data_IF_216418771286
#
_entry.id   IF_216418771286
#
_cell.length_a   1.000
_cell.length_b   1.000
_cell.length_c   1.000
_cell.angle_alpha   90.00
_cell.angle_beta   90.00
_cell.angle_gamma   90.00
#
_symmetry.space_group_name_H-M   'P 1'
#
loop_
_entity.id
_entity.type
_entity.pdbx_description
1 polymer ?
#
# COMPACT_ATOMS: atom_id res chain seq x y z
N UNK A 1 24.15 -2.39 -9.66
CA UNK A 1 23.95 -2.16 -7.98
C UNK A 1 22.51 -3.31 -7.70
N UNK A 2 22.90 -4.27 -7.28
CA UNK A 2 22.55 -5.42 -7.11
C UNK A 2 21.62 -4.92 -5.91
N UNK A 3 20.26 -5.17 -5.42
CA UNK A 3 19.63 -4.87 -4.33
C UNK A 3 19.08 -6.09 -4.09
N UNK A 4 19.68 -6.86 -2.88
CA UNK A 4 19.76 -8.08 -1.98
C UNK A 4 18.03 -8.01 -1.86
N UNK A 5 17.77 -9.45 -2.45
CA UNK A 5 16.07 -9.86 -1.85
C UNK A 5 16.08 -9.93 -0.42
N UNK A 6 15.14 -8.97 0.44
CA UNK A 6 15.52 -9.60 1.94
C UNK A 6 14.48 -10.43 2.09
N UNK A 7 14.66 -11.97 1.92
CA UNK A 7 13.85 -12.64 2.02
C UNK A 7 14.90 -13.55 3.07
N UNK A 8 13.21 -14.04 4.10
CA UNK A 8 13.62 -14.72 5.43
C UNK A 8 13.20 -15.85 5.29
N UNK A 9 13.51 -16.94 5.62
CA UNK A 9 13.19 -18.43 6.08
C UNK A 9 12.82 -18.73 6.95
N UNK A 10 12.08 -20.01 6.89
CA UNK A 10 11.97 -20.72 8.29
C UNK A 10 11.14 -22.32 8.02
N UNK A 11 11.92 -23.15 8.98
CA UNK A 11 11.65 -24.62 8.31
C UNK A 11 10.60 -24.94 10.25
N UNK A 12 9.99 -26.02 9.94
CA UNK A 12 9.29 -26.73 10.49
C UNK A 12 8.99 -28.12 10.58
N UNK A 13 9.51 -29.15 10.92
CA UNK A 13 9.63 -30.76 11.21
C UNK A 13 8.74 -31.24 11.60
N UNK A 14 7.99 -31.94 11.91
CA UNK A 14 7.00 -32.96 12.88
C UNK A 14 6.71 -34.25 12.03
N UNK A 15 6.28 -35.38 12.68
CA UNK A 15 5.85 -36.64 12.38
C UNK A 15 4.78 -36.91 11.31
N UNK A 16 4.42 -35.61 11.41
CA UNK A 16 2.86 -35.30 11.05
C UNK A 16 2.77 -34.45 9.52
N UNK A 17 3.79 -33.25 9.50
CA UNK A 17 3.74 -32.86 8.58
C UNK A 17 5.09 -31.84 9.00
N UNK A 18 6.15 -31.67 7.20
CA UNK A 18 6.97 -30.60 7.59
C UNK A 18 6.29 -29.41 6.35
N UNK A 19 7.27 -28.36 7.39
CA UNK A 19 7.00 -27.17 6.01
C UNK A 19 8.24 -25.77 5.99
N UNK A 20 8.45 -25.88 4.74
CA UNK A 20 9.06 -24.38 4.48
C UNK A 20 8.68 -23.23 4.39
N UNK A 21 8.86 -21.99 5.30
CA UNK A 21 8.21 -20.54 4.65
C UNK A 21 9.26 -19.91 4.08
N UNK A 22 8.97 -19.65 3.39
CA UNK A 22 9.59 -17.83 2.47
C UNK A 22 8.58 -16.87 2.05
N UNK A 23 9.25 -16.26 3.37
CA UNK A 23 8.52 -14.52 3.77
C UNK A 23 9.74 -14.07 2.61
N UNK A 24 9.18 -13.46 1.75
CA UNK A 24 10.00 -12.35 0.72
C UNK A 24 8.86 -10.88 0.08
N UNK A 25 9.78 -9.81 0.48
CA UNK A 25 8.96 -8.48 -0.91
C UNK A 25 9.61 -8.32 -2.35
N UNK A 26 8.92 -9.10 -3.22
CA UNK A 26 9.30 -8.89 -4.53
C UNK A 26 9.04 -7.92 -5.16
N UNK A 27 10.43 -7.45 -5.74
CA UNK A 27 10.26 -5.75 -6.41
C UNK A 27 8.69 -4.92 -6.69
N UNK A 28 8.58 -5.95 -7.67
CA UNK A 28 6.76 -5.70 -8.23
C UNK A 28 5.52 -6.03 -7.28
N UNK A 29 5.93 -6.30 -5.96
CA UNK A 29 4.38 -6.27 -5.14
C UNK A 29 4.04 -5.14 -5.02
N UNK A 30 2.72 -5.12 -5.34
CA UNK A 30 1.66 -3.96 -5.40
C UNK A 30 2.23 -3.62 -3.81
N UNK A 31 1.72 -2.18 -3.69
CA UNK A 31 2.04 -1.12 -2.52
C UNK A 31 0.68 -1.55 -1.28
N UNK A 32 -0.08 -2.02 -1.52
CA UNK A 32 -1.07 -2.89 -1.04
C UNK A 32 -0.54 -4.19 0.08
N UNK A 33 0.79 -4.86 -0.68
CA UNK A 33 0.96 -5.89 0.19
C UNK A 33 2.64 -5.53 0.65
N UNK A 34 2.59 -5.89 1.78
CA UNK A 34 4.17 -5.92 2.44
C UNK A 34 4.76 -6.87 2.67
N UNK A 35 4.36 -7.90 2.04
CA UNK A 35 5.08 -9.41 2.29
C UNK A 35 4.26 -10.08 1.64
N UNK A 36 5.02 -11.53 0.69
CA UNK A 36 4.65 -12.86 0.28
C UNK A 36 5.05 -13.49 1.38
N UNK A 37 4.46 -14.12 1.72
CA UNK A 37 5.01 -15.51 2.14
C UNK A 37 4.63 -16.94 1.15
N UNK A 38 5.58 -17.62 0.71
CA UNK A 38 5.57 -18.99 0.40
C UNK A 38 5.55 -19.92 0.85
N UNK A 39 4.88 -20.55 0.94
CA UNK A 39 4.97 -22.39 2.06
C UNK A 39 5.00 -23.51 1.03
N UNK A 40 5.76 -24.13 1.25
CA UNK A 40 6.42 -25.53 0.55
C UNK A 40 5.89 -26.40 1.80
N UNK A 41 5.10 -27.45 1.64
CA UNK A 41 4.67 -28.49 2.66
C UNK A 41 4.24 -29.88 2.41
N UNK A 42 4.96 -30.36 3.29
CA UNK A 42 5.21 -31.78 2.86
C UNK A 42 4.56 -32.75 4.01
N UNK A 43 3.50 -33.44 3.30
CA UNK A 43 3.14 -34.11 4.27
C UNK A 43 3.25 -35.95 3.83
N UNK A 44 4.06 -36.08 4.82
CA UNK A 44 4.52 -37.67 5.06
C UNK A 44 3.59 -38.83 4.26
N UNK A 45 3.60 -39.88 4.01
CA UNK A 45 2.55 -40.66 3.09
C UNK A 45 2.32 -41.80 4.31
N UNK A 46 2.74 -41.44 5.10
CA UNK A 46 1.86 -42.45 6.28
C UNK A 46 1.04 -41.67 7.18
N UNK A 47 1.44 -40.42 7.15
CA UNK A 47 0.34 -39.03 7.95
C UNK A 47 -1.19 -38.82 7.37
N UNK A 48 -1.81 -39.44 8.57
CA UNK A 48 -3.71 -38.59 7.74
C UNK A 48 -3.83 -37.10 7.90
N UNK A 49 -3.53 -37.11 6.35
CA UNK A 49 -3.86 -35.16 6.81
C UNK A 49 -5.05 -34.38 7.52
N UNK A 50 -5.98 -35.38 7.46
CA UNK A 50 -7.04 -34.84 8.09
C UNK A 50 -7.52 -35.00 10.03
N UNK A 51 -6.21 -35.98 10.71
CA UNK A 51 -5.75 -36.33 11.92
C UNK A 51 -4.80 -35.10 11.92
N UNK A 52 -3.90 -34.25 11.37
CA UNK A 52 -2.71 -33.76 11.48
C UNK A 52 -3.59 -32.09 11.72
N UNK A 53 -4.50 -31.79 10.36
CA UNK A 53 -4.83 -30.91 10.34
C UNK A 53 -6.54 -30.28 10.48
N UNK A 54 -6.77 -29.11 10.80
CA UNK A 54 -7.95 -28.61 10.40
C UNK A 54 -7.82 -27.53 9.89
N UNK A 55 -8.84 -27.77 8.72
CA UNK A 55 -8.99 -27.00 7.58
C UNK A 55 -10.26 -26.46 7.79
N UNK A 56 -9.66 -24.70 7.31
CA UNK A 56 -10.70 -23.54 7.56
C UNK A 56 -11.50 -23.00 7.21
N UNK A 57 -10.93 -23.71 5.51
CA UNK A 57 -12.16 -22.99 3.99
C UNK A 57 -13.27 -23.53 3.70
N UNK A 58 -14.33 -23.52 3.57
CA UNK A 58 -15.45 -23.96 3.31
C UNK A 58 -16.55 -23.76 2.42
N UNK A 59 -15.41 -22.50 1.63
CA UNK A 59 -16.50 -22.03 0.23
C UNK A 59 -15.51 -22.29 -0.77
N UNK A 60 -16.27 -21.54 -2.02
CA UNK A 60 -15.62 -21.21 -3.29
C UNK A 60 -15.23 -20.38 -3.45
N UNK A 61 -13.80 -20.46 -4.69
CA UNK A 61 -12.92 -19.44 -4.52
C UNK A 61 -13.09 -18.99 -6.19
N UNK A 62 -13.35 -20.27 -6.97
CA UNK A 62 -13.21 -19.97 -8.64
C UNK A 62 -14.30 -20.36 -8.93
N UNK A 63 -15.97 -20.01 -9.14
CA UNK A 63 -16.72 -20.41 -9.31
C UNK A 63 -17.43 -21.02 -8.04
N UNK A 64 -17.82 -22.47 -8.70
CA UNK A 64 -17.84 -23.66 -7.60
C UNK A 64 -17.08 -24.91 -7.17
N UNK A 65 -15.53 -24.29 -7.43
CA UNK A 65 -14.61 -25.31 -7.07
C UNK A 65 -13.80 -24.28 -5.45
N UNK A 66 -13.12 -25.55 -4.84
CA UNK A 66 -12.75 -25.18 -3.58
C UNK A 66 -11.69 -25.48 -3.85
N UNK A 67 -10.24 -24.13 -4.28
CA UNK A 67 -8.95 -24.73 -4.56
C UNK A 67 -7.75 -24.73 -3.83
N UNK A 68 -7.74 -22.87 -3.09
CA UNK A 68 -7.30 -22.64 -2.29
C UNK A 68 -7.53 -23.11 -0.70
N UNK A 69 -6.89 -24.03 -0.29
CA UNK A 69 -7.48 -24.85 1.32
C UNK A 69 -6.21 -23.94 2.39
N UNK A 70 -7.10 -24.06 3.47
CA UNK A 70 -6.50 -23.44 4.59
C UNK A 70 -6.26 -24.44 5.58
N UNK A 71 -4.97 -25.04 6.11
CA UNK A 71 -4.56 -25.95 7.08
C UNK A 71 -4.19 -25.50 8.44
N UNK A 72 -4.42 -26.00 9.80
CA UNK A 72 -4.24 -25.42 10.98
C UNK A 72 -4.31 -26.49 12.44
N UNK A 73 -2.47 -26.88 12.98
CA UNK A 73 -2.70 -28.05 13.64
C UNK A 73 -3.70 -27.69 15.31
N UNK A 74 -4.49 -26.67 15.36
CA UNK A 74 -5.69 -25.80 16.27
C UNK A 74 -6.77 -25.52 15.19
N UNK A 75 -7.72 -26.55 16.09
CA UNK A 75 -9.27 -26.39 15.62
C UNK A 75 -9.49 -24.92 15.93
N UNK A 76 -10.24 -24.58 15.35
CA UNK A 76 -11.34 -23.10 15.19
C UNK A 76 -10.28 -22.38 16.10
N UNK A 77 -8.49 -22.45 15.09
CA UNK A 77 -8.02 -21.42 15.42
C UNK A 77 -8.18 -19.83 14.61
N UNK A 78 -8.31 -20.17 13.31
CA UNK A 78 -9.10 -18.95 12.55
C UNK A 78 -10.70 -19.19 12.10
N UNK A 79 -10.91 -17.79 11.65
CA UNK A 79 -12.40 -18.33 10.41
C UNK A 79 -11.97 -17.80 9.89
N UNK A 80 -12.41 -18.62 8.26
CA UNK A 80 -11.87 -18.26 6.85
C UNK A 80 -13.09 -16.67 6.60
N UNK A 81 -12.88 -15.95 5.93
CA UNK A 81 -13.97 -14.99 5.40
C UNK A 81 -13.29 -14.71 3.65
N UNK A 82 -14.53 -14.93 2.66
CA UNK A 82 -14.09 -14.60 1.62
C UNK A 82 -14.27 -12.80 1.07
N UNK A 83 -13.38 -12.68 0.64
CA UNK A 83 -13.25 -11.54 0.51
C UNK A 83 -12.81 -10.82 -1.34
N UNK A 84 -13.16 -9.71 -1.80
CA UNK A 84 -13.04 -9.73 -3.49
C UNK A 84 -11.74 -9.96 -3.62
N UNK A 85 -11.72 -10.13 -4.81
CA UNK A 85 -10.77 -10.72 -5.66
C UNK A 85 -9.66 -9.51 -5.68
N UNK A 86 -8.37 -10.02 -5.45
CA UNK A 86 -7.17 -8.96 -5.81
C UNK A 86 -6.90 -8.89 -7.18
N UNK A 87 -6.74 -7.51 -7.65
CA UNK A 87 -6.08 -7.27 -8.56
C UNK A 87 -7.11 -7.65 -10.07
N UNK A 88 -6.57 -8.54 -10.74
CA UNK A 88 -6.90 -9.18 -11.63
C UNK A 88 -7.30 -10.89 -11.89
N UNK A 89 -7.09 -10.97 -10.58
CA UNK A 89 -7.12 -12.33 -10.02
C UNK A 89 -8.59 -13.16 -10.33
N UNK A 90 -8.53 -14.07 -11.11
CA UNK A 90 -9.83 -14.86 -10.90
C UNK A 90 -10.44 -15.66 -9.36
N UNK A 91 -9.33 -15.63 -8.82
CA UNK A 91 -9.42 -16.31 -7.29
C UNK A 91 -9.95 -15.32 -6.67
N UNK A 92 -11.37 -15.28 -5.87
CA UNK A 92 -11.57 -14.91 -4.18
C UNK A 92 -10.35 -14.66 -3.35
N UNK A 93 -10.49 -13.68 -2.63
CA UNK A 93 -8.86 -13.67 -1.47
C UNK A 93 -9.70 -14.05 -0.18
N UNK A 94 -9.09 -14.93 0.38
CA UNK A 94 -9.52 -15.76 2.08
C UNK A 94 -8.81 -14.81 2.77
N UNK A 95 -9.70 -13.99 3.79
CA UNK A 95 -9.35 -13.46 4.81
C UNK A 95 -9.40 -14.61 6.18
N UNK A 96 -8.34 -15.21 6.32
CA UNK A 96 -8.34 -15.91 8.16
C UNK A 96 -7.96 -14.98 9.02
N UNK A 97 -9.16 -14.84 9.76
CA UNK A 97 -8.83 -14.22 11.43
C UNK A 97 -9.24 -14.87 12.27
N UNK A 98 -7.78 -14.55 13.45
CA UNK A 98 -7.69 -15.08 13.95
C UNK A 98 -9.06 -15.57 15.42
N UNK A 99 -9.23 -16.57 15.79
CA UNK A 99 -10.14 -16.47 17.11
C UNK A 99 -9.49 -15.70 18.46
N UNK A 100 -8.25 -15.67 18.66
CA UNK A 100 -8.01 -14.99 19.39
C UNK A 100 -7.72 -13.40 19.21
N UNK A 101 -7.94 -12.32 20.08
CA UNK A 101 -7.94 -10.82 19.63
C UNK A 101 -6.40 -10.49 19.55
N UNK A 102 -5.86 -10.07 18.66
CA UNK A 102 -4.54 -9.44 18.39
C UNK A 102 -4.10 -8.43 19.27
N UNK A 103 -3.50 -8.09 19.56
CA UNK A 103 -2.93 -7.06 20.84
C UNK A 103 -2.52 -6.25 19.56
N UNK A 104 -3.15 -5.20 19.38
CA UNK A 104 -2.94 -4.30 18.29
C UNK A 104 -2.32 -2.98 18.98
N UNK A 105 -0.93 -2.91 18.96
CA UNK A 105 -0.42 -1.41 19.18
C UNK A 105 -1.24 0.28 18.53
N UNK A 106 -2.18 0.59 19.00
CA UNK A 106 -2.92 1.66 18.49
C UNK A 106 -1.79 2.81 19.15
N UNK A 107 -1.76 3.73 17.86
CA UNK A 107 -0.53 5.28 18.28
C UNK A 107 -2.16 5.76 18.72
N UNK A 108 -1.97 6.76 19.20
CA UNK A 108 -3.12 8.18 18.93
C UNK A 108 -2.97 8.83 17.71
N UNK A 109 -3.71 9.16 17.14
CA UNK A 109 -3.74 10.06 15.73
C UNK A 109 -2.98 11.43 15.78
N UNK A 110 -2.05 11.92 15.08
CA UNK A 110 -1.28 13.01 15.07
C UNK A 110 -1.38 14.39 14.59
N UNK A 111 -1.58 15.31 15.01
CA UNK A 111 -2.05 16.66 13.87
C UNK A 111 -0.96 16.94 13.26
N UNK A 112 -0.93 17.52 11.61
CA UNK A 112 -0.05 17.50 11.74
C UNK A 112 -0.46 18.87 10.47
N UNK A 113 0.34 20.26 10.39
CA UNK A 113 0.28 21.08 9.65
C UNK A 113 1.29 20.84 7.89
N UNK A 114 -0.01 20.20 7.63
CA UNK A 114 0.78 20.58 5.84
C UNK A 114 0.72 21.60 5.14
N UNK A 115 1.59 21.90 4.05
CA UNK A 115 1.06 22.92 2.65
C UNK A 115 0.73 22.34 1.70
N UNK A 116 -0.42 22.61 1.35
CA UNK A 116 -1.53 21.83 0.08
C UNK A 116 -1.42 23.10 -1.19
N UNK A 117 -1.34 22.89 -2.01
CA UNK A 117 -1.94 23.16 -3.28
C UNK A 117 -2.82 23.51 -3.44
N UNK A 118 -3.88 24.57 -3.52
CA UNK A 118 -5.56 24.75 -3.53
C UNK A 118 -5.22 24.88 -5.14
N UNK A 119 -7.02 24.88 -5.16
CA UNK A 119 -7.11 25.23 -6.97
C UNK A 119 -6.60 25.74 -7.90
N UNK A 120 -5.78 26.14 -8.77
CA UNK A 120 -5.37 27.32 -9.38
C UNK A 120 -4.29 27.86 -9.38
N UNK A 121 -3.37 26.62 -8.38
CA UNK A 121 -2.09 27.20 -7.49
C UNK A 121 -1.15 27.42 -8.48
N UNK A 122 -1.00 26.15 -9.71
CA UNK A 122 -0.65 26.38 -10.70
C UNK A 122 -0.25 27.40 -11.66
N UNK A 123 -1.60 27.94 -12.44
CA UNK A 123 -1.37 28.70 -12.82
C UNK A 123 -1.06 30.24 -12.16
N UNK A 124 -1.43 30.54 -10.72
CA UNK A 124 -0.73 31.50 -10.24
C UNK A 124 0.79 31.42 -10.30
N UNK A 125 1.21 30.55 -10.14
CA UNK A 125 2.90 30.41 -10.09
C UNK A 125 3.59 30.20 -11.76
N UNK A 126 3.07 29.97 -12.62
CA UNK A 126 3.27 30.17 -14.21
C UNK A 126 3.12 31.53 -14.44
N UNK A 127 1.21 32.22 -13.91
CA UNK A 127 1.67 33.79 -14.08
C UNK A 127 2.97 34.41 -13.37
N UNK A 128 3.18 34.00 -12.07
CA UNK A 128 4.54 34.84 -11.24
C UNK A 128 5.57 34.48 -12.06
N UNK A 129 5.97 33.32 -12.57
CA UNK A 129 7.34 33.17 -13.01
C UNK A 129 7.73 33.67 -14.42
N UNK A 130 6.40 33.87 -15.13
CA UNK A 130 6.48 34.47 -16.40
C UNK A 130 6.71 36.18 -16.44
N UNK A 131 5.85 36.76 -15.37
CA UNK A 131 6.40 38.37 -15.44
C UNK A 131 8.00 38.11 -14.00
N UNK A 132 8.54 37.43 -14.05
CA UNK A 132 9.91 37.31 -13.47
C UNK A 132 10.70 37.70 -14.41
N UNK A 133 11.44 39.07 -14.12
CA UNK A 133 12.87 39.13 -15.07
C UNK A 133 13.93 38.42 -13.59
N UNK A 134 14.22 37.28 -14.36
CA UNK A 134 15.23 36.35 -14.36
C UNK A 134 16.73 36.98 -14.22
N UNK A 135 16.83 38.20 -15.24
CA UNK A 135 18.39 38.91 -15.28
C UNK A 135 18.61 39.83 -13.91
N UNK A 136 17.61 39.82 -13.68
CA UNK A 136 18.14 40.47 -12.33
C UNK A 136 18.56 39.67 -11.02
N UNK A 137 18.45 38.29 -11.08
CA UNK A 137 18.98 37.57 -9.89
C UNK A 137 20.31 37.68 -11.09
N UNK A 138 20.92 37.21 -11.94
CA UNK A 138 22.42 37.24 -12.52
C UNK A 138 23.15 38.88 -12.45
N UNK A 139 22.40 39.56 -12.61
CA UNK A 139 23.41 41.45 -12.16
C UNK A 139 23.34 41.21 -10.78
N UNK A 140 22.56 41.11 -9.50
CA UNK A 140 22.31 41.48 -8.51
C UNK A 140 23.60 40.31 -7.87
N UNK A 141 24.07 39.56 -8.98
CA UNK A 141 25.54 38.05 -8.32
C UNK A 141 26.69 38.44 -8.87
N UNK A 142 26.60 39.66 -9.77
CA UNK A 142 28.22 39.67 -10.77
C UNK A 142 28.57 40.84 -10.34
N UNK A 143 29.54 40.58 -9.56
CA UNK A 143 30.86 41.47 -9.22
C UNK A 143 32.09 41.54 -10.60
N UNK A 144 32.20 42.64 -10.75
CA UNK A 144 32.43 43.33 -11.83
C UNK A 144 32.55 42.09 -13.31
N UNK A 145 33.60 41.53 -13.28
CA UNK A 145 33.42 40.41 -14.80
C UNK A 145 33.23 39.23 -14.27
N UNK A 146 32.60 38.46 -12.84
CA UNK A 146 32.76 37.30 -12.41
C UNK A 146 31.00 37.06 -11.65
N UNK A 147 30.67 35.98 -11.91
CA UNK A 147 29.18 35.79 -11.44
C UNK A 147 29.54 34.55 -10.21
N UNK A 148 29.13 35.23 -8.90
CA UNK A 148 29.02 34.76 -7.71
C UNK A 148 27.78 33.07 -7.84
N UNK A 149 28.05 32.07 -8.31
CA UNK A 149 27.09 31.00 -8.45
C UNK A 149 26.01 30.78 -7.27
N UNK A 150 27.07 31.10 -6.31
CA UNK A 150 26.28 30.40 -4.89
C UNK A 150 25.33 31.66 -4.55
N UNK A 151 25.24 33.07 -4.73
CA UNK A 151 24.41 33.77 -4.31
C UNK A 151 23.15 33.93 -5.75
N UNK A 152 23.59 33.43 -6.40
CA UNK A 152 22.80 33.58 -8.03
C UNK A 152 21.54 32.17 -7.67
N UNK A 153 22.10 31.24 -7.11
CA UNK A 153 21.35 30.14 -7.30
C UNK A 153 20.79 29.70 -5.81
N UNK A 154 21.40 30.93 -4.62
CA UNK A 154 20.51 31.20 -3.50
C UNK A 154 19.16 32.01 -3.60
N UNK A 155 19.65 33.08 -4.43
CA UNK A 155 19.04 34.26 -4.45
C UNK A 155 17.59 33.62 -5.22
N UNK A 156 17.63 32.89 -6.76
CA UNK A 156 16.72 31.94 -7.34
C UNK A 156 15.96 31.06 -6.34
N UNK A 157 16.75 30.32 -5.66
CA UNK A 157 15.77 28.97 -4.79
C UNK A 157 14.91 29.83 -4.00
N UNK A 158 15.71 30.41 -3.39
CA UNK A 158 14.92 31.84 -2.26
C UNK A 158 13.61 32.50 -3.32
N UNK A 159 13.37 33.20 -3.83
CA UNK A 159 12.63 33.39 -4.72
C UNK A 159 11.25 32.42 -4.91
N UNK A 160 12.15 31.34 -5.54
CA UNK A 160 11.25 30.35 -5.99
C UNK A 160 10.48 29.88 -4.59
N UNK A 161 10.98 29.60 -3.58
CA UNK A 161 10.98 29.24 -2.06
C UNK A 161 9.50 30.20 -1.86
N UNK A 162 9.60 31.75 -2.31
CA UNK A 162 8.81 32.68 -1.64
C UNK A 162 7.76 32.34 -2.36
N UNK A 163 7.81 32.21 -4.01
CA UNK A 163 6.53 32.28 -4.64
C UNK A 163 6.02 30.97 -4.58
N UNK A 164 6.05 29.65 -3.91
CA UNK A 164 5.96 28.45 -3.43
C UNK A 164 5.07 28.65 -2.42
N UNK A 165 5.42 29.33 -1.46
CA UNK A 165 5.11 29.73 -0.04
C UNK A 165 3.74 30.84 0.54
N UNK A 166 3.16 31.68 -0.46
CA UNK A 166 2.78 32.53 -1.33
C UNK A 166 1.33 31.86 -1.50
N UNK A 167 1.83 31.10 -2.37
CA UNK A 167 0.43 30.36 -3.72
C UNK A 167 -0.14 29.13 -2.16
N UNK A 168 1.25 28.70 -2.14
CA UNK A 168 0.62 27.55 -0.64
C UNK A 168 -0.49 27.70 0.31
N UNK A 169 -1.36 26.97 0.72
CA UNK A 169 -1.93 27.14 2.02
C UNK A 169 -1.48 25.88 2.75
N UNK A 170 -1.77 26.30 4.14
CA UNK A 170 -1.60 25.75 5.41
C UNK A 170 -2.63 25.36 5.95
N UNK A 171 -2.87 23.43 5.76
CA UNK A 171 -3.69 22.77 5.98
C UNK A 171 -3.45 21.78 7.34
N UNK A 172 -4.10 21.44 8.58
CA UNK A 172 -4.31 20.85 9.11
C UNK A 172 -5.03 19.35 8.74
N UNK A 173 -4.59 18.12 9.26
CA UNK A 173 -4.56 17.12 8.46
C UNK A 173 -4.64 15.98 9.74
N UNK A 174 -4.96 14.92 10.15
CA UNK A 174 -4.93 13.91 11.15
C UNK A 174 -4.07 12.44 10.53
N UNK A 175 -3.24 12.73 10.73
CA UNK A 175 -2.04 11.57 10.56
C UNK A 175 -2.36 10.07 11.39
N UNK A 176 -2.31 8.89 10.86
CA UNK A 176 -2.38 7.38 11.88
C UNK A 176 -1.11 6.80 11.51
N UNK A 177 -0.23 6.27 12.20
CA UNK A 177 0.75 5.98 12.08
C UNK A 177 0.65 4.56 11.00
N UNK A 178 -0.76 3.67 10.65
CA UNK A 178 -0.46 3.25 10.01
C UNK A 178 -1.74 3.70 8.39
N UNK A 179 -1.43 4.72 8.30
CA UNK A 179 -2.36 5.54 6.87
C UNK A 179 -1.35 5.64 5.84
N UNK A 180 -1.24 4.95 4.70
CA UNK A 180 -0.51 4.38 3.62
C UNK A 180 -1.01 5.95 2.83
N UNK A 181 0.01 6.59 2.12
CA UNK A 181 0.48 8.09 1.35
C UNK A 181 -0.72 7.59 0.41
N UNK A 182 -0.81 6.69 -0.45
CA UNK A 182 -1.81 6.90 -1.39
C UNK A 182 -2.93 5.93 -1.48
N UNK A 183 -2.93 5.83 -0.02
CA UNK A 183 -4.57 5.53 0.62
C UNK A 183 -6.07 6.79 0.73
N UNK A 184 -6.09 7.42 -0.60
CA UNK A 184 -6.99 8.99 -0.87
C UNK A 184 -8.12 8.64 -0.06
N UNK A 185 -9.05 9.34 -0.13
CA UNK A 185 -10.73 9.44 0.49
C UNK A 185 -11.34 8.48 -0.84
N UNK A 186 -11.11 8.86 -1.80
CA UNK A 186 -11.38 8.72 -3.25
C UNK A 186 -11.43 6.57 -3.17
N UNK A 187 -9.98 6.36 -3.17
CA UNK A 187 -9.60 5.27 -2.80
C UNK A 187 -10.42 4.52 -2.32
N UNK A 188 -10.23 5.18 -1.10
CA UNK A 188 -11.14 4.82 0.51
C UNK A 188 -12.52 4.28 -0.15
N UNK A 189 -13.30 5.16 -0.54
CA UNK A 189 -14.48 4.97 -1.18
C UNK A 189 -14.69 3.41 -2.17
N UNK A 190 -13.58 3.89 -3.57
CA UNK A 190 -13.77 2.43 -4.22
C UNK A 190 -13.58 1.46 -3.47
N UNK A 191 -12.89 1.39 -2.34
CA UNK A 191 -12.37 -0.01 -1.63
C UNK A 191 -13.84 -0.37 -0.86
N UNK A 192 -14.39 0.80 -0.53
CA UNK A 192 -15.87 0.44 0.15
C UNK A 192 -16.85 -0.17 -0.81
N UNK A 193 -17.16 0.78 -1.92
CA UNK A 193 -17.76 0.33 -2.94
C UNK A 193 -17.66 -1.21 -3.89
N UNK A 194 -16.33 -1.66 -3.56
CA UNK A 194 -16.28 -2.64 -3.92
C UNK A 194 -16.76 -4.10 -3.37
N UNK A 195 -16.41 -3.54 -1.97
CA UNK A 195 -16.65 -4.82 -1.17
C UNK A 195 -17.81 -5.24 -0.74
N UNK A 196 -18.94 -3.67 -0.35
CA UNK A 196 -20.36 -3.77 -0.58
C UNK A 196 -20.79 -4.20 -1.93
N UNK A 197 -20.15 -4.13 -3.32
CA UNK A 197 -20.65 -5.18 -4.36
C UNK A 197 -20.18 -6.15 -4.42
N UNK A 198 -19.51 -6.99 -3.73
CA UNK A 198 -19.42 -8.47 -3.65
C UNK A 198 -19.95 -8.86 -2.24
N UNK A 199 -20.25 -8.39 -1.17
CA UNK A 199 -21.17 -8.64 -0.19
C UNK A 199 -22.50 -8.96 -0.96
N UNK A 200 -23.11 -8.14 -1.99
CA UNK A 200 -24.38 -7.89 -2.81
C UNK A 200 -24.26 -9.33 -4.03
N UNK A 201 -23.43 -9.28 -4.06
CA UNK A 201 -23.34 -10.48 -5.22
C UNK A 201 -23.29 -9.85 -6.72
N UNK A 202 -23.63 -8.48 -6.72
CA UNK A 202 -23.31 -7.82 -8.10
C UNK A 202 -22.17 -7.63 -8.78
N UNK A 203 -21.88 -8.96 -9.58
CA UNK A 203 -20.85 -9.23 -10.31
C UNK A 203 -19.84 -7.88 -11.78
N UNK A 204 -21.66 -7.10 -11.74
CA UNK A 204 -21.43 -5.63 -12.88
C UNK A 204 -20.78 -5.06 -12.42
N UNK A 205 -21.00 -4.16 -10.86
CA UNK A 205 -20.80 -3.19 -10.17
C UNK A 205 -19.29 -3.77 -10.02
N UNK A 206 -19.13 -4.92 -9.40
CA UNK A 206 -17.75 -5.47 -8.66
C UNK A 206 -17.24 -5.64 -10.04
N UNK A 207 -16.95 -5.91 -11.21
CA UNK A 207 -16.50 -5.52 -12.18
C UNK A 207 -16.21 -4.37 -12.74
N UNK A 208 -16.87 -3.24 -12.32
CA UNK A 208 -16.79 -1.61 -12.77
C UNK A 208 -16.20 -0.63 -12.19
N UNK A 209 -16.12 -1.01 -10.37
CA UNK A 209 -15.47 -0.94 -9.27
C UNK A 209 -14.19 -1.28 -9.55
N UNK A 210 -13.71 -2.50 -9.74
CA UNK A 210 -12.35 -3.03 -9.91
C UNK A 210 -11.70 -2.36 -11.36
N UNK A 211 -12.36 -2.47 -12.69
CA UNK A 211 -11.63 -1.40 -13.58
C UNK A 211 -11.08 -0.02 -12.82
N UNK A 212 -12.09 0.33 -12.09
CA UNK A 212 -11.26 1.76 -11.69
C UNK A 212 -10.29 1.74 -10.63
N UNK A 213 -10.20 0.75 -10.09
CA UNK A 213 -9.27 0.21 -9.23
C UNK A 213 -7.85 0.09 -9.36
N UNK A 214 -7.81 -0.45 -10.23
CA UNK A 214 -7.04 -1.46 -11.67
C UNK A 214 -5.70 0.36 -12.05
#
# INVERSE_FOLDING_TARGET
MVQELCASSSSFCSSLVEYMTVRCRPFYLPQEFTTVFIFGVYIPPSANAKEALCEHVDFAMRGTNTLDLGYTNIPSAYRAEPRPHLGYSDHISVMLIPAYRPLIRCSKPVLKQVKTWPTGSISTLQDCFECTDWNMFREAATNGNSINLEEYTTSVTSYIGKCIDDVTVSKTITTRSNQKLWMTAEVRALLKSRDSAFRAGDKTALKTVRDKLS
#
